data_IF_441802949152
#
_entry.id   IF_441802949152
#
_cell.length_a   1.000
_cell.length_b   1.000
_cell.length_c   1.000
_cell.angle_alpha   90.00
_cell.angle_beta   90.00
_cell.angle_gamma   90.00
#
_symmetry.space_group_name_H-M   'P 1'
#
loop_
_entity.id
_entity.type
_entity.pdbx_description
1 polymer ?
#
# COMPACT_ATOMS: atom_id res chain seq x y z
N UNK A 1 -14.76 41.25 61.16
CA UNK A 1 -15.22 41.22 62.75
C UNK A 1 -16.13 40.37 62.51
N UNK A 2 -16.60 38.91 63.53
CA UNK A 2 -17.10 38.07 63.29
C UNK A 2 -18.78 38.00 63.94
N UNK A 3 -19.60 37.10 63.71
CA UNK A 3 -19.80 36.29 64.65
C UNK A 3 -21.02 35.51 63.91
N UNK A 4 -21.43 33.76 64.83
CA UNK A 4 -21.85 32.67 64.46
C UNK A 4 -23.31 32.74 64.45
N UNK A 5 -23.62 31.77 63.38
CA UNK A 5 -24.43 30.60 64.04
C UNK A 5 -25.22 29.51 63.36
N UNK A 6 -24.84 28.73 64.20
CA UNK A 6 -24.44 27.36 63.64
C UNK A 6 -25.66 26.49 63.31
N UNK A 7 -25.70 25.11 62.60
CA UNK A 7 -26.61 24.04 62.85
C UNK A 7 -25.75 22.97 61.56
N UNK A 8 -25.51 21.79 61.74
CA UNK A 8 -24.90 20.91 60.99
C UNK A 8 -26.14 19.93 61.08
N UNK A 9 -25.73 19.13 59.77
CA UNK A 9 -26.73 17.88 59.23
C UNK A 9 -25.53 16.66 59.05
N UNK A 10 -25.92 15.52 59.21
CA UNK A 10 -24.81 14.34 59.53
C UNK A 10 -25.21 13.64 58.38
N UNK A 11 -23.98 13.32 57.94
CA UNK A 11 -23.68 11.82 56.96
C UNK A 11 -23.56 11.06 57.96
N UNK A 12 -24.59 10.06 56.59
CA UNK A 12 -24.11 8.66 57.68
C UNK A 12 -23.08 7.66 56.54
N UNK A 13 -22.14 7.06 57.18
CA UNK A 13 -21.49 6.71 56.65
C UNK A 13 -21.44 4.54 57.21
N UNK A 14 -21.51 4.22 56.37
CA UNK A 14 -21.46 2.62 55.81
C UNK A 14 -20.45 2.19 55.53
N UNK A 15 -20.04 1.63 57.19
CA UNK A 15 -18.42 0.94 56.82
C UNK A 15 -18.97 -0.74 56.94
N UNK A 16 -18.69 -1.61 56.08
CA UNK A 16 -18.92 -2.84 55.99
C UNK A 16 -17.61 -3.35 56.41
N UNK A 17 -17.17 -4.27 57.28
CA UNK A 17 -16.69 -4.94 58.14
C UNK A 17 -15.57 -5.92 57.21
N UNK A 18 -14.95 -6.25 56.85
CA UNK A 18 -14.22 -7.38 56.25
C UNK A 18 -14.02 -8.70 56.76
N UNK A 19 -14.81 -9.30 57.31
CA UNK A 19 -14.77 -10.53 57.96
C UNK A 19 -13.91 -11.51 57.39
N UNK A 20 -13.09 -12.53 58.57
CA UNK A 20 -12.09 -13.15 58.21
C UNK A 20 -12.53 -14.33 57.38
N UNK A 21 -13.73 -14.57 56.97
CA UNK A 21 -14.28 -15.53 55.86
C UNK A 21 -13.97 -14.97 54.57
N UNK A 22 -13.74 -13.74 54.23
CA UNK A 22 -13.73 -12.75 53.13
C UNK A 22 -12.30 -12.97 52.83
N UNK A 23 -11.17 -12.72 53.48
CA UNK A 23 -9.69 -13.00 53.48
C UNK A 23 -9.62 -14.68 52.76
N UNK A 24 -10.22 -15.65 53.59
CA UNK A 24 -10.00 -16.59 53.06
C UNK A 24 -10.83 -17.58 51.87
N UNK A 25 -11.89 -17.17 51.49
CA UNK A 25 -12.55 -17.10 50.46
C UNK A 25 -11.71 -16.45 49.12
N UNK A 26 -11.16 -14.89 49.35
CA UNK A 26 -9.97 -14.54 48.59
C UNK A 26 -9.04 -15.18 48.16
N UNK A 27 -8.41 -15.68 49.25
CA UNK A 27 -7.10 -16.64 49.23
C UNK A 27 -7.65 -18.18 48.58
N UNK A 28 -8.62 -18.31 48.53
CA UNK A 28 -9.35 -19.57 47.77
C UNK A 28 -9.21 -18.94 46.48
N UNK A 29 -9.93 -17.94 46.15
CA UNK A 29 -10.03 -17.93 44.80
C UNK A 29 -8.81 -17.72 43.83
N UNK A 30 -7.55 -16.91 44.86
CA UNK A 30 -6.32 -17.17 44.22
C UNK A 30 -5.88 -18.35 44.13
N UNK A 31 -6.07 -18.96 44.95
CA UNK A 31 -5.30 -20.76 44.70
C UNK A 31 -6.48 -21.07 43.82
N UNK A 32 -7.26 -21.14 43.72
CA UNK A 32 -7.93 -21.78 42.50
C UNK A 32 -7.80 -20.96 41.36
N UNK A 33 -7.31 -19.53 40.96
CA UNK A 33 -7.04 -18.70 39.45
C UNK A 33 -5.18 -19.76 39.56
N UNK A 34 -4.92 -19.57 40.18
CA UNK A 34 -3.21 -20.11 39.79
C UNK A 34 -3.28 -21.72 40.14
N UNK A 35 -3.96 -22.41 40.18
CA UNK A 35 -4.35 -23.88 39.88
C UNK A 35 -4.96 -24.01 38.31
N UNK A 36 -6.17 -23.04 38.32
CA UNK A 36 -6.87 -23.19 36.64
C UNK A 36 -5.98 -22.99 35.50
N UNK A 37 -5.20 -21.79 35.61
CA UNK A 37 -4.05 -21.35 34.92
C UNK A 37 -2.78 -22.18 34.65
N UNK A 38 -2.62 -22.76 35.89
CA UNK A 38 -1.75 -23.98 35.54
C UNK A 38 -1.94 -25.07 34.91
N UNK A 39 -3.15 -25.86 34.59
CA UNK A 39 -3.97 -26.76 34.60
C UNK A 39 -3.92 -26.22 33.26
N UNK A 40 -4.35 -25.14 32.72
CA UNK A 40 -4.68 -24.64 30.97
C UNK A 40 -3.72 -24.11 30.46
N UNK A 41 -2.34 -24.12 31.22
CA UNK A 41 -0.89 -24.37 30.68
C UNK A 41 -0.11 -25.53 30.51
N UNK A 42 -0.83 -26.28 31.71
CA UNK A 42 -0.05 -27.68 31.24
C UNK A 42 -1.45 -28.51 30.09
N UNK A 43 -1.98 -28.20 30.06
CA UNK A 43 -3.07 -28.97 28.87
C UNK A 43 -2.62 -28.08 27.20
N UNK A 44 -1.67 -27.20 27.29
CA UNK A 44 -0.97 -26.82 26.35
C UNK A 44 0.55 -27.15 26.25
N UNK A 45 0.78 -28.61 26.52
CA UNK A 45 2.30 -29.17 26.13
C UNK A 45 1.98 -30.34 25.39
N UNK A 46 2.38 -30.46 24.40
CA UNK A 46 3.36 -31.38 23.68
C UNK A 46 3.09 -30.78 22.03
N UNK A 47 3.66 -29.80 21.73
CA UNK A 47 4.89 -29.79 20.10
C UNK A 47 5.90 -30.36 20.44
N UNK A 48 5.17 -31.72 19.30
CA UNK A 48 6.24 -32.76 19.22
C UNK A 48 7.18 -32.21 17.91
N UNK A 49 8.39 -31.42 18.41
CA UNK A 49 9.15 -31.28 17.54
C UNK A 49 9.68 -32.50 16.34
N UNK A 50 8.76 -33.03 15.52
CA UNK A 50 9.04 -33.42 14.46
C UNK A 50 10.15 -32.69 14.35
N UNK A 51 11.36 -32.64 14.55
CA UNK A 51 13.03 -32.70 13.76
C UNK A 51 12.52 -33.79 12.41
N UNK A 52 11.91 -33.29 11.43
CA UNK A 52 12.10 -33.33 9.71
C UNK A 52 12.91 -32.57 9.23
N UNK A 53 14.31 -32.70 9.08
CA UNK A 53 14.98 -32.35 7.80
C UNK A 53 14.74 -30.51 7.94
N UNK A 54 15.03 -29.86 8.23
CA UNK A 54 15.32 -28.63 7.92
C UNK A 54 16.23 -28.60 6.64
N UNK A 55 15.91 -28.86 5.37
CA UNK A 55 16.14 -28.32 4.51
C UNK A 55 15.73 -27.22 4.31
N UNK A 56 16.65 -25.92 4.56
CA UNK A 56 16.67 -24.35 4.71
C UNK A 56 15.83 -24.29 3.08
N UNK A 57 14.35 -23.85 3.14
CA UNK A 57 14.06 -22.67 1.99
C UNK A 57 14.34 -21.74 2.65
N UNK A 58 15.82 -21.71 2.19
CA UNK A 58 16.21 -20.45 1.76
C UNK A 58 16.15 -19.65 0.44
N UNK A 59 14.90 -20.26 -0.14
CA UNK A 59 14.02 -19.31 -1.47
C UNK A 59 13.07 -18.68 -0.92
N UNK A 60 13.19 -17.03 -0.58
CA UNK A 60 12.71 -15.80 -0.30
C UNK A 60 12.48 -15.21 -1.65
N UNK A 61 12.45 -16.01 -2.87
CA UNK A 61 11.92 -16.02 -4.02
C UNK A 61 11.16 -17.43 -4.43
N UNK A 62 10.14 -17.59 -4.50
CA UNK A 62 9.25 -18.56 -5.11
C UNK A 62 9.21 -18.14 -6.65
N UNK A 63 9.93 -17.76 -7.14
CA UNK A 63 10.80 -18.19 -8.75
C UNK A 63 10.65 -20.18 -8.67
N UNK A 64 9.51 -20.56 -8.90
CA UNK A 64 9.79 -22.25 -8.65
C UNK A 64 11.13 -22.17 -10.33
N UNK A 65 11.68 -23.32 -10.36
CA UNK A 65 12.21 -23.96 -11.82
C UNK A 65 11.86 -23.67 -13.13
N UNK A 66 10.41 -23.58 -13.14
CA UNK A 66 9.63 -22.68 -14.63
C UNK A 66 9.40 -21.41 -14.65
N UNK A 67 9.88 -20.41 -13.54
CA UNK A 67 9.56 -19.06 -13.73
C UNK A 67 8.14 -18.43 -13.31
N UNK A 68 7.69 -19.44 -12.73
CA UNK A 68 6.22 -19.12 -11.86
C UNK A 68 6.95 -18.64 -10.34
N UNK A 69 6.46 -17.07 -10.13
CA UNK A 69 6.02 -16.48 -8.91
C UNK A 69 4.62 -17.08 -8.06
N UNK A 70 4.89 -17.45 -7.17
CA UNK A 70 4.28 -17.90 -6.19
C UNK A 70 3.88 -16.83 -4.97
N UNK A 71 2.74 -16.67 -4.37
CA UNK A 71 2.38 -15.43 -3.13
C UNK A 71 2.39 -16.43 -1.90
N UNK A 72 2.79 -16.18 -0.45
CA UNK A 72 2.51 -16.84 0.25
C UNK A 72 1.25 -17.04 1.08
N UNK A 73 0.61 -17.74 1.40
CA UNK A 73 -0.38 -17.99 1.65
C UNK A 73 -0.56 -17.06 3.06
N UNK A 74 0.20 -16.95 3.93
CA UNK A 74 -0.16 -15.99 5.29
C UNK A 74 -0.46 -14.66 4.69
N UNK A 75 -1.60 -14.44 4.52
CA UNK A 75 -2.34 -13.15 4.67
C UNK A 75 -2.89 -13.16 2.87
N UNK A 76 -2.52 -13.72 1.91
CA UNK A 76 -2.73 -13.81 0.57
C UNK A 76 -3.36 -14.59 0.42
N UNK A 77 -3.51 -15.94 1.32
CA UNK A 77 -4.72 -17.41 1.07
C UNK A 77 -4.28 -17.75 0.16
N UNK A 78 -4.85 -18.85 -0.50
CA UNK A 78 -4.22 -20.38 -0.88
C UNK A 78 -4.39 -20.06 -3.03
N UNK A 79 -5.42 -19.17 -3.30
CA UNK A 79 -5.50 -18.49 -4.31
C UNK A 79 -6.47 -17.17 -4.61
N UNK A 80 -6.08 -16.19 -5.65
CA UNK A 80 -7.18 -15.02 -6.14
C UNK A 80 -8.93 -15.48 -5.92
N UNK A 81 -9.51 -14.91 -5.30
CA UNK A 81 -10.69 -14.93 -5.15
C UNK A 81 -11.73 -13.43 -4.72
N UNK A 82 -10.66 -12.15 -5.36
CA UNK A 82 -11.58 -11.57 -5.07
C UNK A 82 -12.86 -10.60 -5.85
N UNK A 83 -13.61 -10.05 -5.51
CA UNK A 83 -14.82 -9.28 -6.32
C UNK A 83 -14.28 -7.81 -6.17
N UNK A 84 -14.29 -6.93 -7.57
CA UNK A 84 -13.74 -5.94 -7.65
C UNK A 84 -14.92 -5.35 -8.67
N UNK A 85 -15.70 -4.20 -8.29
CA UNK A 85 -16.63 -3.12 -8.59
C UNK A 85 -15.82 -2.42 -9.20
N UNK A 86 -15.69 -2.34 -10.26
CA UNK A 86 -15.56 -0.70 -10.91
C UNK A 86 -16.61 0.00 -11.58
N UNK A 87 -16.73 0.87 -11.21
CA UNK A 87 -17.76 2.23 -11.16
C UNK A 87 -17.82 2.51 -12.94
N UNK A 88 -18.72 2.56 -13.23
CA UNK A 88 -19.06 2.88 -14.87
C UNK A 88 -19.15 4.48 -15.21
N UNK A 89 -18.34 4.76 -15.99
CA UNK A 89 -18.14 6.42 -16.59
C UNK A 89 -19.43 7.23 -16.54
N UNK A 90 -20.34 6.41 -16.70
CA UNK A 90 -22.25 6.95 -16.52
C UNK A 90 -22.72 6.96 -15.52
N UNK A 91 -21.88 6.25 -14.13
CA UNK A 91 -22.62 6.12 -13.10
C UNK A 91 -22.81 7.29 -11.94
N UNK A 92 -21.79 7.99 -12.32
CA UNK A 92 -21.63 9.02 -10.86
C UNK A 92 -21.66 10.44 -11.97
N UNK A 93 -22.54 11.40 -11.96
CA UNK A 93 -22.27 12.91 -12.23
C UNK A 93 -20.44 13.25 -11.53
N UNK A 94 -19.99 14.02 -12.67
CA UNK A 94 -18.28 13.93 -12.79
C UNK A 94 -17.48 13.13 -12.58
N UNK A 95 -17.53 11.93 -12.93
CA UNK A 95 -16.75 10.90 -13.21
C UNK A 95 -15.97 11.14 -14.72
N UNK A 96 -16.84 11.53 -15.49
CA UNK A 96 -16.54 11.61 -17.03
C UNK A 96 -15.56 13.00 -17.23
N UNK A 97 -15.63 14.03 -15.87
CA UNK A 97 -14.79 15.08 -15.75
C UNK A 97 -13.10 15.11 -15.53
N UNK A 98 -13.36 13.57 -14.58
CA UNK A 98 -11.87 13.25 -13.80
C UNK A 98 -11.45 12.75 -14.57
N UNK A 99 -12.07 11.84 -15.77
CA UNK A 99 -11.34 10.87 -16.94
C UNK A 99 -11.32 11.35 -18.13
N UNK A 100 -11.67 12.68 -18.64
CA UNK A 100 -11.36 13.02 -19.99
C UNK A 100 -11.35 14.31 -19.67
N UNK A 101 -11.88 15.16 -18.88
CA UNK A 101 -11.36 16.57 -18.62
C UNK A 101 -13.12 17.38 -19.13
N UNK A 102 -13.26 18.50 -19.33
CA UNK A 102 -14.40 19.38 -19.72
C UNK A 102 -14.60 19.17 -21.03
N UNK A 103 -15.72 18.60 -21.37
CA UNK A 103 -16.69 18.91 -22.71
C UNK A 103 -15.81 17.29 -23.44
N UNK A 104 -15.37 16.56 -22.68
CA UNK A 104 -14.53 15.38 -23.21
C UNK A 104 -13.57 15.30 -23.80
N UNK A 105 -12.59 16.23 -23.87
CA UNK A 105 -11.82 16.69 -24.74
C UNK A 105 -10.42 15.61 -24.99
N UNK A 106 -10.30 15.36 -23.56
CA UNK A 106 -10.07 14.11 -23.04
C UNK A 106 -9.84 12.87 -24.09
N UNK A 107 -9.29 11.65 -24.85
CA UNK A 107 -9.53 10.23 -24.99
C UNK A 107 -8.78 9.43 -24.29
N UNK A 108 -9.26 8.41 -23.95
CA UNK A 108 -8.47 7.44 -22.83
C UNK A 108 -7.03 7.26 -23.54
N UNK A 109 -6.79 6.79 -24.65
CA UNK A 109 -5.85 6.60 -25.65
C UNK A 109 -4.41 7.62 -25.63
N UNK A 110 -4.67 8.88 -25.34
CA UNK A 110 -4.18 10.18 -25.01
C UNK A 110 -3.49 9.96 -24.02
N UNK A 111 -3.84 9.27 -22.96
CA UNK A 111 -3.78 9.07 -21.49
C UNK A 111 -2.58 7.39 -21.23
N UNK A 112 -2.57 6.90 -22.16
CA UNK A 112 -2.10 5.59 -21.69
C UNK A 112 -0.19 5.57 -22.21
N UNK A 113 0.05 6.77 -22.43
CA UNK A 113 1.41 6.76 -22.27
C UNK A 113 2.11 7.25 -20.93
N UNK A 114 3.31 7.05 -20.51
CA UNK A 114 4.05 7.93 -19.28
C UNK A 114 3.26 7.27 -18.75
N UNK A 115 3.96 8.03 -17.15
CA UNK A 115 3.48 7.38 -15.84
C UNK A 115 2.31 7.68 -15.93
N UNK A 116 1.11 8.42 -16.19
CA UNK A 116 0.31 8.58 -15.94
C UNK A 116 -1.21 7.58 -16.81
N UNK A 117 -0.32 6.53 -17.55
CA UNK A 117 -0.89 5.72 -18.24
C UNK A 117 -1.36 4.46 -17.45
N UNK A 118 -0.94 3.96 -16.01
CA UNK A 118 -1.15 3.39 -15.17
C UNK A 118 -2.42 3.75 -14.37
N UNK A 119 -3.13 4.73 -14.65
CA UNK A 119 -4.50 4.76 -14.46
C UNK A 119 -5.62 3.89 -15.48
N UNK A 120 -4.95 4.86 -16.91
CA UNK A 120 -5.84 3.55 -18.24
C UNK A 120 -5.80 2.36 -18.10
N UNK A 121 -4.33 2.12 -17.82
CA UNK A 121 -3.92 0.52 -18.09
C UNK A 121 -4.56 -0.41 -16.93
N UNK A 122 -4.13 -0.12 -16.01
CA UNK A 122 -5.51 -0.84 -14.51
C UNK A 122 -6.47 -0.51 -14.65
N UNK A 123 -7.59 0.54 -15.10
CA UNK A 123 -8.85 0.03 -15.28
C UNK A 123 -9.17 -0.48 -16.67
N UNK A 124 -8.71 -0.63 -17.46
CA UNK A 124 -8.77 -0.83 -18.74
C UNK A 124 -8.58 -2.66 -18.55
N UNK A 125 -7.66 -2.81 -17.89
CA UNK A 125 -7.36 -4.76 -17.23
C UNK A 125 -8.46 -4.84 -16.45
N UNK A 126 -8.50 -3.96 -15.25
CA UNK A 126 -9.90 -4.44 -14.53
C UNK A 126 -11.06 -4.59 -15.00
N UNK A 127 -11.51 -3.83 -16.20
CA UNK A 127 -13.04 -3.51 -16.94
C UNK A 127 -12.91 -5.08 -17.89
N UNK A 128 -11.52 -5.96 -17.80
CA UNK A 128 -11.71 -7.13 -18.75
C UNK A 128 -11.74 -8.15 -17.39
N UNK A 129 -11.19 -8.09 -16.26
CA UNK A 129 -10.93 -8.98 -15.28
C UNK A 129 -11.66 -9.98 -15.42
N UNK A 130 -11.98 -11.06 -15.13
CA UNK A 130 -12.33 -12.36 -14.03
C UNK A 130 -12.85 -11.92 -12.72
N UNK A 131 -12.08 -10.89 -12.20
CA UNK A 131 -12.42 -10.63 -10.75
C UNK A 131 -12.94 -9.59 -11.31
N UNK A 132 -13.59 -9.06 -11.67
CA UNK A 132 -14.04 -8.06 -12.02
C UNK A 132 -16.25 -8.41 -11.46
N UNK A 133 -16.74 -7.70 -10.70
CA UNK A 133 -18.18 -8.39 -10.23
C UNK A 133 -18.82 -6.85 -11.20
N UNK A 134 -20.30 -7.12 -11.51
CA UNK A 134 -20.89 -6.39 -12.20
C UNK A 134 -22.12 -5.98 -11.06
N UNK A 135 -21.81 -6.66 -9.76
CA UNK A 135 -23.27 -6.28 -8.67
C UNK A 135 -21.85 -5.60 -7.16
N UNK A 136 -22.94 -4.91 -7.12
CA UNK A 136 -22.01 -3.99 -5.87
C UNK A 136 -21.90 -4.75 -4.68
N UNK A 137 -23.20 -5.35 -4.51
CA UNK A 137 -23.39 -6.23 -3.30
C UNK A 137 -22.49 -7.36 -2.87
N UNK A 138 -22.18 -7.93 -4.32
CA UNK A 138 -20.86 -8.98 -4.11
C UNK A 138 -19.08 -8.30 -4.21
N UNK A 139 -19.39 -7.04 -3.67
CA UNK A 139 -17.58 -6.42 -4.58
C UNK A 139 -17.32 -6.63 -2.69
N UNK A 140 -16.03 -6.96 -2.72
CA UNK A 140 -14.94 -6.47 -1.57
C UNK A 140 -14.39 -5.25 -1.65
N UNK A 141 -13.84 -4.80 -3.19
CA UNK A 141 -13.47 -3.57 -3.21
C UNK A 141 -14.04 -2.85 -4.57
N UNK A 142 -13.91 -1.63 -4.48
CA UNK A 142 -14.38 -0.79 -5.43
C UNK A 142 -13.36 0.03 -6.29
N UNK A 143 -13.18 -0.17 -7.21
CA UNK A 143 -12.50 0.72 -8.14
C UNK A 143 -13.20 2.07 -8.64
N UNK A 144 -12.61 3.58 -7.81
CA UNK A 144 -12.58 4.75 -8.90
C UNK A 144 -11.91 4.64 -10.35
N UNK A 145 -12.52 5.16 -11.64
CA UNK A 145 -12.00 5.60 -12.84
C UNK A 145 -11.77 7.00 -12.78
N UNK A 146 -10.53 6.91 -12.76
CA UNK A 146 -9.80 8.83 -12.58
C UNK A 146 -9.01 9.06 -12.93
N UNK A 147 -8.66 10.13 -14.52
CA UNK A 147 -7.10 9.93 -15.06
C UNK A 147 -6.81 11.11 -15.13
N UNK A 148 -7.24 12.06 -13.66
CA UNK A 148 -6.71 13.18 -13.03
C UNK A 148 -5.60 13.85 -13.06
N UNK A 149 -4.32 12.79 -12.84
CA UNK A 149 -2.85 13.37 -13.68
C UNK A 149 -2.71 13.28 -15.23
N UNK A 150 -3.41 12.76 -15.99
CA UNK A 150 -3.19 12.81 -17.51
C UNK A 150 -4.29 14.17 -17.40
N UNK A 151 -5.82 14.36 -17.44
CA UNK A 151 -6.29 15.39 -17.66
C UNK A 151 -5.45 16.76 -16.80
N UNK A 152 -5.07 16.69 -15.83
CA UNK A 152 -3.86 18.37 -15.22
C UNK A 152 -2.80 18.54 -16.52
N UNK A 153 -1.67 17.60 -16.93
CA UNK A 153 -1.00 17.35 -17.57
C UNK A 153 -1.43 18.42 -18.78
N UNK A 154 -2.45 17.37 -19.35
CA UNK A 154 -3.00 18.65 -20.76
C UNK A 154 -3.52 19.91 -20.70
N UNK A 155 -3.69 20.73 -19.53
CA UNK A 155 -4.07 21.64 -18.96
C UNK A 155 -5.60 22.04 -19.19
N UNK A 156 -5.86 20.86 -19.41
CA UNK A 156 -7.70 20.66 -19.50
C UNK A 156 -8.63 21.01 -18.46
N UNK A 157 -8.29 20.36 -16.72
CA UNK A 157 -8.28 20.82 -15.67
C UNK A 157 -7.32 21.26 -14.81
N UNK A 158 -7.82 22.50 -14.09
CA UNK A 158 -6.92 23.02 -12.88
C UNK A 158 -7.32 22.42 -11.59
N UNK A 159 -6.44 22.46 -10.23
CA UNK A 159 -6.04 22.02 -8.71
C UNK A 159 -7.50 22.03 -8.50
N UNK A 160 -8.54 23.39 -8.80
CA UNK A 160 -9.42 23.78 -8.19
C UNK A 160 -10.62 22.72 -8.52
N UNK A 161 -10.59 22.59 -9.96
CA UNK A 161 -12.07 22.18 -10.74
C UNK A 161 -11.59 20.45 -10.25
N UNK A 162 -10.41 20.19 -9.96
CA UNK A 162 -10.58 18.45 -10.08
C UNK A 162 -11.00 18.01 -8.20
N UNK A 163 -9.99 18.75 -7.77
CA UNK A 163 -10.79 18.72 -6.24
C UNK A 163 -12.62 19.15 -5.81
N UNK A 164 -13.24 20.18 -6.39
CA UNK A 164 -14.27 20.31 -6.33
C UNK A 164 -15.32 19.20 -7.68
N UNK A 165 -14.52 18.49 -8.33
CA UNK A 165 -15.35 17.44 -9.33
C UNK A 165 -15.21 16.07 -8.20
N UNK A 166 -13.64 15.87 -7.45
CA UNK A 166 -13.90 14.61 -6.69
C UNK A 166 -14.51 14.50 -5.65
N UNK A 167 -15.10 16.10 -4.74
CA UNK A 167 -16.08 16.42 -3.67
C UNK A 167 -17.24 15.83 -4.29
N UNK A 168 -17.67 16.23 -5.39
CA UNK A 168 -18.93 16.23 -6.22
C UNK A 168 -19.02 14.55 -6.36
N UNK A 169 -18.21 13.80 -6.83
CA UNK A 169 -18.73 12.33 -7.14
C UNK A 169 -18.21 11.47 -5.97
N UNK A 170 -17.52 11.89 -5.12
CA UNK A 170 -17.65 11.17 -3.74
C UNK A 170 -18.78 10.91 -2.68
N UNK A 171 -19.26 12.23 -2.48
CA UNK A 171 -20.57 12.73 -1.85
C UNK A 171 -21.79 11.68 -2.48
N UNK A 172 -21.38 11.40 -4.10
CA UNK A 172 -23.19 10.89 -4.53
C UNK A 172 -22.30 8.92 -4.22
N UNK A 173 -21.16 8.87 -3.90
CA UNK A 173 -21.04 7.00 -3.68
C UNK A 173 -21.57 6.70 -2.36
N UNK A 174 -22.62 5.67 -2.58
CA UNK A 174 -23.27 5.06 -1.35
C UNK A 174 -22.67 3.71 -0.52
N UNK A 175 -21.64 3.25 -1.19
CA UNK A 175 -20.75 2.42 -0.97
C UNK A 175 -19.54 2.92 -0.47
N UNK A 176 -19.08 3.98 -0.98
CA UNK A 176 -18.14 4.97 -0.04
C UNK A 176 -18.40 5.59 0.77
N UNK A 177 -19.49 6.26 0.94
CA UNK A 177 -19.82 6.45 2.19
C UNK A 177 -20.05 5.74 3.78
N UNK A 178 -20.65 4.32 3.17
CA UNK A 178 -20.77 3.30 4.28
C UNK A 178 -19.27 2.80 4.65
N UNK A 179 -18.43 2.54 3.69
CA UNK A 179 -16.74 1.98 4.49
C UNK A 179 -16.17 3.40 4.69
N UNK A 180 -16.38 4.32 4.43
CA UNK A 180 -15.59 5.46 4.85
C UNK A 180 -14.69 5.90 3.82
N UNK A 181 -14.65 5.26 2.62
CA UNK A 181 -13.67 5.05 1.35
C UNK A 181 -13.00 3.48 2.18
N UNK A 182 -12.47 2.87 2.70
CA UNK A 182 -11.69 1.76 3.20
C UNK A 182 -11.65 0.78 2.08
N UNK A 183 -12.65 0.63 1.21
CA UNK A 183 -12.87 -0.62 0.21
C UNK A 183 -12.55 0.01 -0.98
N UNK A 184 -12.32 1.43 -1.14
CA UNK A 184 -12.00 2.07 -2.50
C UNK A 184 -11.14 2.63 -3.09
N UNK A 185 -10.27 2.31 -3.99
CA UNK A 185 -9.17 2.01 -4.69
C UNK A 185 -9.41 3.20 -5.26
N UNK A 186 -7.72 4.06 -5.09
CA UNK A 186 -7.59 5.06 -5.95
C UNK A 186 -6.23 4.93 -6.66
N UNK A 187 -5.84 5.61 -8.18
CA UNK A 187 -4.33 5.23 -8.39
C UNK A 187 -3.97 7.14 -8.80
N UNK A 188 -2.81 7.11 -7.77
CA UNK A 188 -1.87 8.26 -8.01
C UNK A 188 -0.98 8.23 -9.00
N UNK A 189 -0.41 8.45 -9.89
CA UNK A 189 0.62 7.46 -10.62
C UNK A 189 1.47 8.72 -10.40
N UNK A 190 1.93 9.78 -9.81
CA UNK A 190 3.27 10.57 -9.68
C UNK A 190 3.71 10.58 -8.13
N UNK A 191 4.94 11.47 -8.14
CA UNK A 191 4.93 11.48 -6.90
C UNK A 191 4.69 12.67 -5.91
N UNK A 192 3.85 13.20 -6.68
CA UNK A 192 2.62 14.09 -5.83
C UNK A 192 1.56 13.34 -4.99
N UNK A 193 1.63 11.83 -5.72
CA UNK A 193 0.68 11.30 -4.90
C UNK A 193 -0.69 12.05 -5.01
N UNK A 194 -1.41 11.51 -4.12
CA UNK A 194 -2.62 11.75 -3.71
C UNK A 194 -3.36 13.44 -3.51
N UNK A 195 -2.05 14.18 -3.30
CA UNK A 195 -2.18 15.77 -3.03
C UNK A 195 -2.50 16.41 -4.55
N UNK A 196 -2.44 15.80 -5.58
CA UNK A 196 -3.32 16.04 -6.68
C UNK A 196 -4.38 16.51 -6.67
N UNK A 197 -5.44 15.64 -5.73
CA UNK A 197 -6.78 15.95 -4.86
C UNK A 197 -6.58 16.67 -3.51
N UNK A 198 -6.69 18.35 -3.57
CA UNK A 198 -6.30 18.78 -2.45
C UNK A 198 -6.78 18.36 -0.79
N UNK A 199 -7.99 17.75 -1.15
CA UNK A 199 -9.10 17.83 -0.02
C UNK A 199 -8.38 15.69 0.48
N UNK A 200 -7.65 14.85 -0.50
CA UNK A 200 -7.80 13.82 0.22
C UNK A 200 -7.57 13.44 1.31
N UNK A 201 -6.74 14.16 2.08
CA UNK A 201 -6.65 13.97 3.77
C UNK A 201 -8.21 13.87 4.79
N UNK A 202 -9.33 14.40 3.59
CA UNK A 202 -10.27 14.39 4.18
C UNK A 202 -11.04 12.98 4.10
N UNK A 203 -10.76 13.34 1.86
CA UNK A 203 -12.09 12.08 2.10
C UNK A 203 -11.04 10.70 1.60
N UNK A 204 -10.14 11.22 1.40
CA UNK A 204 -9.32 9.35 0.81
C UNK A 204 -8.32 8.59 1.68
N UNK A 205 -8.63 9.24 2.96
CA UNK A 205 -6.92 8.96 4.16
C UNK A 205 -7.48 7.48 4.46
N UNK A 206 -8.39 7.10 4.01
CA UNK A 206 -9.16 5.70 4.99
C UNK A 206 -9.05 4.89 3.80
N UNK A 207 -9.09 5.64 2.16
CA UNK A 207 -9.07 4.51 1.01
C UNK A 207 -7.34 3.87 0.69
N UNK A 208 -7.46 2.64 -0.43
CA UNK A 208 -6.78 2.02 -0.86
C UNK A 208 -6.11 2.96 -1.81
N UNK A 209 -4.52 3.40 -1.93
CA UNK A 209 -3.86 4.33 -3.03
C UNK A 209 -2.79 3.46 -3.84
N UNK A 210 -2.68 3.02 -4.53
CA UNK A 210 -1.91 2.86 -6.25
C UNK A 210 -1.19 4.02 -6.56
N UNK A 211 0.06 3.69 -6.09
CA UNK A 211 0.88 4.53 -6.37
C UNK A 211 2.60 4.31 -6.88
N UNK A 212 3.46 4.51 -7.78
CA UNK A 212 4.66 4.21 -7.92
C UNK A 212 5.55 4.52 -7.43
N UNK A 213 5.56 5.80 -6.34
CA UNK A 213 6.27 6.70 -5.84
C UNK A 213 5.92 7.02 -4.12
N UNK A 214 5.03 6.32 -4.07
CA UNK A 214 4.34 6.41 -2.21
C UNK A 214 3.61 7.81 -2.11
N UNK A 215 4.40 8.68 -1.91
CA UNK A 215 4.35 10.24 -2.32
C UNK A 215 5.47 10.93 -1.64
N UNK A 216 5.54 12.37 -2.38
CA UNK A 216 6.70 13.33 -2.28
C UNK A 216 6.43 14.15 -0.94
N UNK A 217 7.28 14.05 0.16
CA UNK A 217 6.96 14.72 1.24
C UNK A 217 7.97 15.62 1.49
N UNK A 218 8.84 16.09 0.81
CA UNK A 218 9.92 17.00 0.15
C UNK A 218 9.38 18.21 0.62
N UNK A 219 8.20 18.55 0.69
CA UNK A 219 7.97 20.16 0.59
C UNK A 219 6.11 19.92 1.40
N UNK A 220 5.95 18.83 2.52
CA UNK A 220 4.91 18.94 2.42
C UNK A 220 5.24 18.20 4.27
N UNK A 221 4.58 18.50 5.04
CA UNK A 221 4.24 18.10 6.43
C UNK A 221 3.47 17.11 7.01
N UNK A 222 2.87 16.30 5.88
CA UNK A 222 1.89 15.14 5.71
C UNK A 222 2.14 14.10 4.63
N UNK A 223 2.33 12.79 4.82
CA UNK A 223 2.63 11.75 3.94
C UNK A 223 0.84 11.62 3.77
N UNK A 224 0.33 11.39 2.51
CA UNK A 224 -0.65 10.65 1.75
C UNK A 224 -0.60 9.03 1.46
N UNK A 225 0.79 8.81 1.55
CA UNK A 225 0.51 7.12 1.54
C UNK A 225 1.10 6.94 3.11
N UNK A 226 0.47 5.26 2.97
CA UNK A 226 0.29 4.36 4.24
C UNK A 226 0.88 3.06 3.70
N UNK A 227 1.74 2.85 4.13
CA UNK A 227 2.04 1.10 3.84
C UNK A 227 1.17 0.00 4.26
N UNK A 228 0.55 0.52 5.55
CA UNK A 228 -0.95 -0.52 5.84
C UNK A 228 -1.58 -0.61 5.21
N UNK A 229 -2.40 0.23 4.30
CA UNK A 229 -3.43 0.38 3.29
C UNK A 229 -2.72 0.54 2.05
N UNK A 230 -2.11 1.13 1.98
CA UNK A 230 -1.47 1.82 -0.13
C UNK A 230 -0.68 0.44 -0.49
N UNK A 231 -0.63 0.73 -1.85
CA UNK A 231 0.28 -0.81 -2.49
C UNK A 231 1.26 0.24 -3.25
N UNK A 232 2.11 0.00 -3.68
CA UNK A 232 3.48 0.77 -4.62
C UNK A 232 3.20 -0.58 -5.68
N UNK A 233 2.60 0.16 -6.72
CA UNK A 233 2.61 -0.24 -8.15
C UNK A 233 4.17 -0.07 -9.08
N UNK A 234 4.22 -0.54 -10.05
CA UNK A 234 5.43 -0.39 -10.74
C UNK A 234 4.80 1.12 -11.76
N UNK A 235 5.78 1.57 -12.07
CA UNK A 235 5.75 2.95 -12.94
C UNK A 235 5.21 2.74 -14.49
N UNK A 236 4.52 3.07 -15.05
CA UNK A 236 4.23 2.18 -16.62
C UNK A 236 5.22 3.28 -16.87
N UNK A 237 5.93 2.38 -18.03
CA UNK A 237 6.85 2.30 -19.52
C UNK A 237 6.50 1.78 -20.42
N UNK A 238 6.92 2.72 -21.37
CA UNK A 238 6.52 2.35 -23.14
C UNK A 238 6.14 0.85 -23.10
N UNK A 239 5.37 0.16 -24.08
CA UNK A 239 5.00 -0.97 -23.94
C UNK A 239 6.21 -1.75 -25.18
N UNK A 240 6.36 -0.91 -25.18
CA UNK A 240 7.71 -1.58 -26.58
C UNK A 240 8.83 -1.55 -25.47
N UNK A 241 9.38 -1.37 -24.48
CA UNK A 241 9.99 -1.60 -23.58
C UNK A 241 9.84 -2.52 -22.42
N UNK A 242 8.50 -3.15 -22.88
CA UNK A 242 8.03 -4.42 -22.47
C UNK A 242 7.94 -5.85 -23.05
N UNK A 243 7.82 -6.51 -22.36
CA UNK A 243 8.24 -8.06 -23.10
C UNK A 243 7.05 -8.39 -23.90
N UNK A 244 6.18 -7.68 -24.26
CA UNK A 244 4.21 -8.16 -25.27
C UNK A 244 4.84 -7.50 -26.42
N UNK A 245 5.73 -8.26 -27.25
CA UNK A 245 6.12 -7.38 -28.67
C UNK A 245 7.39 -7.56 -28.91
N UNK A 246 7.72 -6.64 -30.36
CA UNK A 246 8.95 -6.83 -31.00
C UNK A 246 9.70 -5.58 -29.78
N UNK A 247 10.74 -5.83 -29.21
CA UNK A 247 11.54 -5.39 -28.18
C UNK A 247 11.69 -3.72 -29.22
N UNK A 248 11.53 -2.80 -28.90
CA UNK A 248 11.80 -1.23 -29.61
C UNK A 248 13.05 -0.92 -29.02
N UNK A 249 13.70 -1.61 -28.29
CA UNK A 249 14.77 -1.14 -28.09
C UNK A 249 15.74 -2.02 -27.62
N UNK A 250 16.21 -2.90 -28.45
CA UNK A 250 17.95 -3.73 -28.22
C UNK A 250 18.59 -3.13 -27.07
N UNK A 251 19.02 -3.33 -25.73
CA UNK A 251 20.02 -2.82 -25.25
C UNK A 251 21.35 -2.80 -26.16
N UNK A 252 22.11 -1.29 -25.57
CA UNK A 252 23.08 -1.10 -26.45
C UNK A 252 24.28 -2.09 -25.80
N UNK A 253 24.91 -3.05 -26.90
CA UNK A 253 26.55 -4.10 -26.68
C UNK A 253 26.84 -2.87 -25.34
N UNK A 254 27.58 -3.82 -24.26
CA UNK A 254 28.11 -3.11 -23.20
C UNK A 254 29.25 -2.26 -23.74
N UNK A 255 29.96 -2.67 -24.85
CA UNK A 255 30.73 -1.82 -25.97
C UNK A 255 30.84 -0.54 -26.69
N UNK A 256 29.46 -0.38 -26.74
CA UNK A 256 28.35 0.92 -26.87
C UNK A 256 28.19 1.52 -26.59
N UNK A 257 27.85 1.14 -25.20
CA UNK A 257 27.36 2.05 -23.81
C UNK A 257 28.59 3.39 -23.35
N UNK A 258 28.04 4.29 -23.37
CA UNK A 258 29.14 6.06 -23.02
C UNK A 258 28.72 6.02 -21.72
N UNK A 259 28.31 5.57 -21.22
CA UNK A 259 27.38 6.34 -19.52
C UNK A 259 27.28 4.75 -18.89
N UNK A 260 28.36 4.69 -17.28
CA UNK A 260 27.57 3.64 -16.60
C UNK A 260 26.79 3.72 -16.33
N UNK A 261 26.10 4.30 -15.40
CA UNK A 261 25.08 4.65 -14.80
C UNK A 261 24.03 5.72 -15.29
N UNK A 262 22.85 5.44 -14.86
CA UNK A 262 21.46 6.14 -15.25
C UNK A 262 20.57 6.88 -14.15
N UNK A 263 20.69 7.95 -13.98
CA UNK A 263 20.26 8.10 -12.51
C UNK A 263 18.22 8.51 -12.73
N UNK A 264 17.85 8.12 -12.39
CA UNK A 264 16.18 8.17 -12.25
C UNK A 264 15.95 8.87 -11.18
N UNK A 265 15.48 10.04 -10.94
CA UNK A 265 14.43 10.79 -9.63
C UNK A 265 14.67 12.04 -9.59
N UNK A 266 14.73 12.42 -8.48
CA UNK A 266 15.02 13.93 -7.84
C UNK A 266 16.05 14.05 -6.56
N UNK A 267 17.12 13.86 -6.90
CA UNK A 267 18.22 13.54 -5.73
C UNK A 267 17.89 14.91 -5.35
N UNK A 268 17.66 15.01 -4.05
CA UNK A 268 17.77 16.43 -3.07
C UNK A 268 19.38 16.61 -2.66
N UNK A 269 19.40 17.68 -2.60
CA UNK A 269 20.64 17.97 -2.42
C UNK A 269 22.17 17.72 -3.18
N UNK A 270 22.17 18.22 -4.35
CA UNK A 270 23.34 18.27 -5.28
C UNK A 270 25.03 17.75 -4.99
N UNK A 271 25.45 17.30 -3.71
CA UNK A 271 26.70 17.09 -3.49
C UNK A 271 27.07 15.35 -4.23
N UNK A 272 26.24 14.83 -3.57
CA UNK A 272 26.66 13.02 -4.39
C UNK A 272 26.07 12.82 -5.64
N UNK A 273 24.74 13.60 -5.95
CA UNK A 273 24.48 13.66 -7.34
C UNK A 273 25.86 13.98 -8.39
N UNK A 274 26.26 15.20 -8.17
CA UNK A 274 27.84 15.62 -8.78
C UNK A 274 28.91 14.50 -8.68
N UNK A 275 28.69 14.17 -7.72
CA UNK A 275 30.32 13.20 -7.51
C UNK A 275 29.64 11.59 -8.12
N UNK A 276 28.55 11.33 -7.79
CA UNK A 276 27.99 10.25 -8.83
C UNK A 276 28.18 10.07 -10.43
N UNK A 277 27.64 11.48 -10.85
CA UNK A 277 27.76 11.45 -12.50
C UNK A 277 28.91 11.37 -12.81
N UNK A 278 29.96 12.28 -11.90
CA UNK A 278 31.45 12.58 -12.25
C UNK A 278 32.33 10.74 -12.33
N UNK A 279 31.66 10.35 -11.22
CA UNK A 279 32.52 8.50 -11.47
C UNK A 279 31.86 7.75 -12.38
N UNK A 280 30.37 7.84 -12.52
CA UNK A 280 29.73 7.33 -13.79
C UNK A 280 30.44 7.33 -15.26
N UNK A 281 31.50 8.45 -14.90
CA UNK A 281 32.93 8.34 -15.99
C UNK A 281 33.83 7.01 -16.39
N UNK A 282 33.85 6.82 -15.14
CA UNK A 282 35.38 6.37 -14.70
C UNK A 282 34.73 4.91 -15.05
N UNK A 283 34.10 4.27 -15.00
CA UNK A 283 33.75 2.45 -14.75
C UNK A 283 32.92 2.45 -16.32
N UNK A 284 32.60 1.65 -17.28
CA UNK A 284 31.58 1.72 -18.26
C UNK A 284 30.90 0.43 -18.49
N UNK A 285 31.17 -1.11 -17.91
CA UNK A 285 30.88 -1.83 -18.19
C UNK A 285 30.23 -2.95 -17.63
N UNK A 286 28.89 -2.47 -17.57
CA UNK A 286 27.96 -3.71 -17.08
C UNK A 286 26.20 -3.35 -17.33
N UNK A 287 25.76 -4.73 -17.14
CA UNK A 287 24.12 -4.68 -17.38
C UNK A 287 24.00 -4.19 -15.92
N UNK A 288 22.69 -3.32 -15.49
CA UNK A 288 22.67 -2.88 -14.32
C UNK A 288 21.97 -3.50 -13.37
N UNK A 289 22.72 -3.95 -11.98
CA UNK A 289 21.75 -3.91 -11.20
C UNK A 289 21.52 -2.39 -10.54
N UNK A 290 20.54 -2.35 -10.57
CA UNK A 290 19.33 -0.89 -9.49
C UNK A 290 20.53 -0.82 -8.06
N UNK A 291 20.80 0.19 -8.18
CA UNK A 291 21.22 0.81 -6.55
C UNK A 291 20.47 1.72 -6.31
N UNK A 292 19.88 1.17 -5.09
CA UNK A 292 19.27 2.15 -4.63
C UNK A 292 19.73 2.90 -3.38
N UNK A 293 19.69 4.13 -3.69
CA UNK A 293 20.41 5.23 -2.48
C UNK A 293 19.17 6.47 -1.77
N UNK A 294 18.16 5.38 -1.46
CA UNK A 294 17.20 5.85 -0.78
C UNK A 294 16.88 4.85 0.18
N UNK A 295 16.49 6.05 1.70
CA UNK A 295 16.85 4.81 3.11
C UNK A 295 15.43 4.53 3.08
N UNK A 296 14.48 5.26 2.75
CA UNK A 296 12.64 5.39 3.01
C UNK A 296 12.32 4.75 1.65
N UNK A 297 13.00 4.08 0.35
CA UNK A 297 11.99 3.71 -0.45
C UNK A 297 11.94 2.62 -0.28
N UNK A 298 10.04 2.49 -0.74
CA UNK A 298 9.31 1.47 -0.60
C UNK A 298 8.76 0.97 -1.91
N UNK A 299 9.04 -0.10 -2.44
CA UNK A 299 9.32 -0.57 -3.72
C UNK A 299 8.35 -1.75 -4.00
N UNK A 300 7.92 -1.78 -5.14
CA UNK A 300 6.79 -2.37 -5.49
C UNK A 300 6.71 -3.82 -5.78
N UNK A 301 5.73 -4.67 -4.82
CA UNK A 301 5.94 -5.96 -4.18
C UNK A 301 7.36 -6.46 -3.25
N UNK A 302 7.42 -5.41 -2.97
CA UNK A 302 8.53 -5.88 -1.50
C UNK A 302 8.31 -6.79 -0.33
N UNK A 303 6.93 -6.94 -0.59
CA UNK A 303 6.79 -8.05 0.43
C UNK A 303 6.94 -9.79 0.10
N UNK A 304 7.00 -9.92 -0.99
CA UNK A 304 7.19 -11.11 -1.82
C UNK A 304 8.43 -11.07 -2.32
N UNK A 305 9.05 -9.81 -3.52
CA UNK A 305 10.08 -9.59 -3.81
C UNK A 305 11.27 -9.17 -2.75
N UNK A 306 12.35 -10.40 -2.48
CA UNK A 306 13.42 -10.02 -1.22
C UNK A 306 14.52 -9.21 -2.91
N UNK A 307 14.28 -7.84 -2.18
CA UNK A 307 14.98 -6.94 -3.53
C UNK A 307 16.93 -7.07 -3.16
N UNK A 308 17.09 -7.91 -2.07
CA UNK A 308 18.71 -7.78 -1.95
C UNK A 308 19.20 -8.75 -2.98
N UNK A 309 18.58 -9.43 -3.93
CA UNK A 309 19.27 -10.40 -5.06
C UNK A 309 18.95 -9.77 -5.56
N UNK A 310 18.18 -8.66 -5.84
CA UNK A 310 17.83 -7.97 -7.50
C UNK A 310 18.53 -6.55 -7.51
N UNK A 311 18.94 -6.20 -6.49
CA UNK A 311 19.39 -4.84 -6.32
C UNK A 311 20.34 -4.58 -5.03
N UNK A 312 21.00 -3.60 -4.97
CA UNK A 312 22.05 -2.74 -4.16
C UNK A 312 21.85 -2.09 -3.25
N UNK A 313 21.34 -2.16 -2.00
CA UNK A 313 20.59 -1.04 -1.13
C UNK A 313 22.28 -0.24 -0.83
N UNK A 314 22.12 0.94 -0.54
CA UNK A 314 23.22 1.89 -0.33
C UNK A 314 22.72 2.65 0.52
N UNK A 315 23.74 3.58 2.01
CA UNK A 315 22.53 4.22 2.91
C UNK A 315 22.79 5.94 2.15
N UNK A 316 21.77 6.64 2.34
CA UNK A 316 21.90 7.78 1.13
C UNK A 316 22.92 8.66 1.70
N UNK A 317 23.59 8.81 3.28
CA UNK A 317 24.12 9.85 3.85
C UNK A 317 25.39 9.21 3.41
N UNK A 318 26.20 7.94 2.89
CA UNK A 318 27.46 7.59 2.49
C UNK A 318 27.79 7.51 1.15
N UNK A 319 27.28 8.54 0.34
CA UNK A 319 27.20 8.74 -0.85
C UNK A 319 28.79 9.75 -1.07
N UNK A 320 29.32 8.52 -1.02
CA UNK A 320 31.08 9.26 -1.60
C UNK A 320 31.50 7.89 -2.09
N UNK A 321 33.52 7.77 -2.33
CA UNK A 321 34.04 7.14 -3.16
C UNK A 321 34.02 5.49 -2.72
N UNK A 322 33.46 5.05 -1.41
CA UNK A 322 33.21 4.01 -0.69
C UNK A 322 32.44 3.71 -1.23
N UNK A 323 31.43 3.90 -1.62
CA UNK A 323 30.29 2.99 -2.79
C UNK A 323 30.99 2.81 -3.46
N UNK A 324 31.52 3.69 -4.14
CA UNK A 324 32.45 2.74 -5.49
C UNK A 324 33.48 1.31 -5.52
N UNK A 325 34.20 1.68 -4.16
CA UNK A 325 34.78 0.24 -3.95
C UNK A 325 34.26 -0.68 -3.40
N UNK A 326 32.96 -0.40 -2.62
CA UNK A 326 32.09 -1.13 -2.16
C UNK A 326 31.68 -2.41 -3.65
N UNK A 327 30.66 -0.74 -4.67
CA UNK A 327 30.53 -1.57 -6.21
C UNK A 327 31.78 -2.49 -6.83
N UNK A 328 32.65 -1.74 -6.72
CA UNK A 328 34.11 -2.43 -7.55
C UNK A 328 34.28 -3.53 -6.49
N UNK A 329 34.10 -3.98 -5.29
CA UNK A 329 34.52 -5.18 -4.98
C UNK A 329 33.44 -6.15 -5.10
N UNK A 330 32.19 -5.75 -5.28
CA UNK A 330 31.29 -7.65 -5.93
C UNK A 330 31.66 -8.15 -7.27
N UNK A 331 31.80 -9.30 -6.78
CA UNK A 331 32.38 -10.28 -8.17
C UNK A 331 31.49 -10.41 -8.87
N UNK A 332 31.94 -10.12 -10.04
CA UNK A 332 31.22 -10.37 -11.73
C UNK A 332 30.21 -11.70 -11.41
N UNK A 333 30.28 -12.44 -11.20
CA UNK A 333 29.34 -13.81 -10.60
C UNK A 333 27.86 -13.17 -9.62
N UNK A 334 27.88 -12.68 -8.60
CA UNK A 334 26.93 -11.83 -7.50
C UNK A 334 26.49 -10.84 -8.56
N UNK A 335 26.75 -10.19 -9.74
CA UNK A 335 25.92 -9.22 -10.83
C UNK A 335 24.65 -9.79 -11.78
N UNK A 336 26.32 -10.81 -12.11
CA UNK A 336 25.13 -11.50 -13.12
C UNK A 336 23.87 -12.93 -12.36
N UNK A 337 24.39 -12.67 -11.52
CA UNK A 337 23.62 -13.89 -10.40
C UNK A 337 22.29 -12.88 -10.25
N UNK A 338 22.33 -11.47 -9.60
CA UNK A 338 20.95 -10.79 -9.81
C UNK A 338 20.62 -10.34 -10.57
N UNK A 339 21.45 -9.47 -12.20
CA UNK A 339 21.18 -9.61 -13.67
C UNK A 339 19.97 -10.98 -13.74
N UNK A 340 20.21 -11.49 -13.52
CA UNK A 340 19.54 -13.23 -14.05
C UNK A 340 17.94 -13.37 -13.29
N UNK A 341 18.15 -12.89 -12.02
CA UNK A 341 17.23 -13.08 -10.81
C UNK A 341 16.08 -11.77 -11.33
N UNK A 342 17.00 -10.93 -11.69
CA UNK A 342 15.78 -9.52 -12.37
C UNK A 342 15.42 -9.65 -13.32
N UNK A 343 15.52 -11.03 -14.26
CA UNK A 343 15.40 -11.19 -15.67
C UNK A 343 14.06 -11.78 -15.10
N UNK A 344 13.93 -12.76 -14.21
CA UNK A 344 12.73 -14.00 -13.79
C UNK A 344 11.54 -13.06 -13.32
N UNK A 345 11.41 -11.58 -12.15
CA UNK A 345 10.61 -10.97 -11.90
C UNK A 345 10.15 -9.78 -12.80
N UNK A 346 11.15 -9.86 -13.75
CA UNK A 346 10.59 -8.48 -14.60
C UNK A 346 9.46 -8.08 -15.11
N UNK A 347 8.31 -9.38 -15.51
CA UNK A 347 7.37 -8.91 -15.77
C UNK A 347 6.48 -8.73 -15.01
N UNK A 348 6.50 -9.04 -13.36
CA UNK A 348 5.95 -7.93 -12.38
C UNK A 348 6.08 -6.18 -12.92
N UNK A 349 6.85 -5.92 -13.72
CA UNK A 349 7.11 -4.60 -14.56
C UNK A 349 5.88 -4.19 -15.77
N UNK A 350 5.57 -5.65 -15.78
CA UNK A 350 4.70 -5.04 -17.14
C UNK A 350 2.91 -5.64 -17.04
N UNK A 351 2.04 -4.54 -17.41
CA UNK A 351 1.08 -4.34 -17.28
C UNK A 351 0.63 -5.13 -18.15
N UNK A 352 -0.34 -6.31 -18.25
CA UNK A 352 -0.90 -7.16 -19.05
C UNK A 352 -1.38 -7.93 -17.94
N UNK A 353 -2.99 -8.81 -18.43
CA UNK A 353 -3.55 -9.32 -18.41
C UNK A 353 -3.52 -10.13 -16.89
N UNK A 354 -4.68 -10.73 -16.02
CA UNK A 354 -3.81 -11.68 -14.90
C UNK A 354 -4.14 -13.14 -15.51
N UNK A 355 -4.66 -13.06 -16.68
CA UNK A 355 -4.50 -14.64 -17.23
C UNK A 355 -2.82 -14.74 -17.96
N UNK A 356 -1.90 -13.70 -17.98
CA UNK A 356 -0.58 -14.07 -18.00
C UNK A 356 0.01 -14.44 -16.39
N UNK A 357 0.78 -15.65 -16.54
CA UNK A 357 1.69 -15.91 -15.42
C UNK A 357 1.97 -15.20 -14.23
N UNK A 358 2.53 -14.05 -14.92
CA UNK A 358 2.97 -12.93 -13.91
C UNK A 358 2.73 -11.72 -15.55
N UNK A 359 2.33 -10.88 -14.31
CA UNK A 359 2.15 -9.21 -15.07
C UNK A 359 2.16 -8.46 -13.52
N UNK A 360 2.08 -7.33 -13.74
CA UNK A 360 2.01 -6.11 -12.91
C UNK A 360 0.48 -6.43 -12.45
N UNK A 361 -0.46 -6.67 -13.16
CA UNK A 361 -1.72 -6.67 -12.91
C UNK A 361 -1.94 -8.00 -11.73
N UNK A 362 -1.20 -9.03 -12.16
CA UNK A 362 -1.22 -9.86 -11.25
C UNK A 362 -1.03 -10.03 -9.83
N UNK A 363 0.23 -9.14 -9.71
CA UNK A 363 0.68 -9.33 -8.41
C UNK A 363 -0.24 -7.52 -7.70
N UNK A 364 -0.85 -6.82 -8.28
CA UNK A 364 -1.60 -6.00 -7.79
C UNK A 364 -2.87 -6.50 -7.20
N UNK A 365 -3.26 -7.75 -7.61
CA UNK A 365 -4.33 -8.22 -7.63
C UNK A 365 -4.34 -9.11 -5.96
N UNK A 366 -3.39 -9.63 -6.22
CA UNK A 366 -2.70 -10.43 -4.72
C UNK A 366 -2.59 -8.95 -3.91
N UNK A 367 -1.66 -8.67 -3.85
CA UNK A 367 -1.82 -7.18 -3.09
C UNK A 367 -3.01 -6.28 -2.41
N UNK A 368 -3.77 -6.71 -3.20
CA UNK A 368 -5.19 -5.77 -3.03
C UNK A 368 -6.12 -6.95 -2.28
N UNK A 369 -5.68 -8.52 -2.71
CA UNK A 369 -6.60 -9.12 -1.82
C UNK A 369 -5.97 -9.61 -0.30
N UNK A 370 -4.96 -9.30 0.08
CA UNK A 370 -4.09 -8.95 1.11
C UNK A 370 -4.53 -7.69 1.56
N UNK A 371 -5.00 -6.61 1.23
CA UNK A 371 -5.64 -5.63 1.89
C UNK A 371 -7.17 -5.77 1.93
N UNK A 372 -7.35 -6.77 1.77
CA UNK A 372 -9.23 -7.42 1.85
C UNK A 372 -8.83 -7.86 3.41
N UNK A 373 -9.46 -7.07 4.43
CA UNK A 373 -10.04 -7.81 5.91
C UNK A 373 -11.72 -7.69 5.47
N UNK A 374 -11.73 -8.89 6.49
CA UNK A 374 -13.35 -9.10 6.51
C UNK A 374 -14.15 -8.46 7.39
N UNK A 375 -13.55 -7.12 8.08
CA UNK A 375 -14.30 -6.16 9.07
C UNK A 375 -14.27 -5.05 7.64
N UNK A 376 -14.02 -5.28 6.17
CA UNK A 376 -13.72 -3.99 4.97
C UNK A 376 -15.55 -4.00 4.91
N UNK A 377 -16.27 -5.45 4.52
CA UNK A 377 -17.27 -5.33 4.44
C UNK A 377 -18.40 -5.56 5.43
N UNK A 378 -18.19 -5.79 6.19
CA UNK A 378 -18.68 -5.39 7.53
C UNK A 378 -19.76 -3.93 7.65
N UNK A 379 -21.34 -4.29 7.42
CA UNK A 379 -21.57 -2.73 7.86
C UNK A 379 -21.55 -2.15 9.29
N UNK A 380 -21.20 -3.39 10.30
CA UNK A 380 -20.66 -3.10 11.52
C UNK A 380 -19.43 -2.52 11.48
N UNK A 381 -18.93 -1.30 12.38
CA UNK A 381 -17.81 -0.55 12.18
C UNK A 381 -17.06 -1.71 13.87
N UNK A 382 -17.01 -1.60 14.15
CA UNK A 382 -16.85 -2.47 15.69
C UNK A 382 -17.72 -3.60 15.98
N UNK A 383 -17.25 -4.36 16.92
CA UNK A 383 -17.93 -5.54 17.49
C UNK A 383 -19.05 -5.40 18.71
N UNK A 384 -20.39 -5.69 19.07
CA UNK A 384 -21.14 -5.68 20.01
C UNK A 384 -20.67 -5.39 21.28
N UNK A 385 -20.64 -4.54 22.63
CA UNK A 385 -20.49 -4.66 23.34
C UNK A 385 -22.23 -4.30 23.91
N UNK A 386 -22.72 -5.60 24.82
CA UNK A 386 -24.10 -5.49 25.11
C UNK A 386 -24.90 -5.08 24.05
N UNK A 387 -25.05 -5.56 23.04
CA UNK A 387 -26.04 -5.10 22.07
C UNK A 387 -26.01 -4.05 21.64
N UNK A 388 -24.71 -2.71 22.04
CA UNK A 388 -24.97 -1.49 21.41
C UNK A 388 -24.09 -1.08 20.50
N UNK A 389 -23.57 -0.10 19.57
CA UNK A 389 -22.92 -0.07 18.54
C UNK A 389 -21.90 1.15 19.29
N UNK A 390 -20.77 0.87 19.66
CA UNK A 390 -19.63 1.92 20.46
C UNK A 390 -18.65 2.39 19.47
N UNK A 391 -17.91 3.89 19.61
CA UNK A 391 -17.29 4.03 19.32
C UNK A 391 -15.33 3.40 20.12
N UNK A 392 -14.54 4.23 19.59
CA UNK A 392 -13.30 3.27 19.89
C UNK A 392 -12.72 4.17 21.84
N UNK A 393 -13.39 5.13 22.03
CA UNK A 393 -13.98 5.51 23.19
C UNK A 393 -15.46 4.95 24.30
N UNK A 394 -15.58 3.99 23.49
CA UNK A 394 -16.83 3.14 24.15
C UNK A 394 -18.27 3.61 24.31
N UNK A 395 -18.65 4.95 23.22
CA UNK A 395 -19.07 5.69 23.55
C UNK A 395 -20.43 5.33 22.06
N UNK A 396 -21.78 5.22 22.63
CA UNK A 396 -23.13 4.51 21.88
C UNK A 396 -23.02 5.99 20.58
N UNK A 397 -23.22 4.67 19.96
CA UNK A 397 -24.11 5.72 18.40
C UNK A 397 -24.64 7.07 18.41
N UNK A 398 -25.65 6.85 19.56
CA UNK A 398 -26.59 7.71 19.38
C UNK A 398 -26.02 8.97 20.21
N UNK A 399 -24.40 9.25 20.91
CA UNK A 399 -23.94 9.90 21.70
C UNK A 399 -22.65 10.23 20.96
N UNK A 400 -22.62 9.92 19.41
CA UNK A 400 -21.52 10.44 18.79
C UNK A 400 -21.34 11.80 18.28
N UNK A 401 -20.38 12.77 19.13
CA UNK A 401 -19.56 13.78 18.49
C UNK A 401 -18.91 14.10 17.53
N UNK A 402 -19.93 13.98 16.07
CA UNK A 402 -18.42 14.22 15.51
C UNK A 402 -17.88 15.63 15.17
N UNK A 403 -16.58 14.97 14.86
CA UNK A 403 -14.70 15.39 15.50
C UNK A 403 -14.85 16.82 14.81
N UNK A 404 -16.14 17.26 14.40
CA UNK A 404 -16.16 18.97 13.75
C UNK A 404 -17.61 19.47 14.06
N UNK A 405 -17.66 20.79 14.43
CA UNK A 405 -19.28 21.21 14.80
C UNK A 405 -19.39 21.71 12.57
N UNK A 406 -20.62 20.73 12.97
CA UNK A 406 -20.83 21.18 11.54
C UNK A 406 -21.46 22.56 11.29
N UNK A 407 -21.32 23.55 10.24
CA UNK A 407 -22.03 24.26 9.77
C UNK A 407 -23.40 24.43 9.47
#
# INVERSE_FOLDING_TARGET
MGSLNNKNRVFATHHSLCTRTHQIGALGLIVSTFFFTRIFDQSFNSCTYFSNDAKRSQDLFFVNNGGKISWPDRGYGLHLSLKIYVYDELEIDGLKELMYGRDRKISADSCVKGQWGTQVKIHRLLLQSRFRTRKKEEADLFFVPAYVKCVRMMGVLNDKEINQTYVKVLSQMPYFRLSGGRNHIFIFPSGAGAHLFRSWATYLNRSIILTPEGDRTDKRDTSAFNTWKDIIIPGNVDDGMTKYGATLVQPLPLSKRKYLANFLGRAQGKVGRLRLMELAKQFPDKECVPVILSDQAELPFQNVIDYTHISIKWPSMLIGPQLLEYLQSIPDEDIEGMIARGRQVRCLWVYAPETEPCSAMHGILWELQRKVRQFHQSTETFWLQNGSIVNRNLVQFHNWKPPMPLP
#
